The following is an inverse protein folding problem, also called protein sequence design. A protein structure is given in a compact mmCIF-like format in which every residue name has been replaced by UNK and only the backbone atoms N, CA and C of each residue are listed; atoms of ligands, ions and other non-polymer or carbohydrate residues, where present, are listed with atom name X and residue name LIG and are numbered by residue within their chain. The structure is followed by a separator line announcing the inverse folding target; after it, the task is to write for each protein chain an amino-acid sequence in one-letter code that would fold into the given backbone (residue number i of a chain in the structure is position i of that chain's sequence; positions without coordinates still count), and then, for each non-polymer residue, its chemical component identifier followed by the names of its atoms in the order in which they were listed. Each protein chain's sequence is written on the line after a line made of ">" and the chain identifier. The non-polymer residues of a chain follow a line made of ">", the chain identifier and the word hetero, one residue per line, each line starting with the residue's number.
data_IF_199867763811
#
_entry.id   IF_199867763811
#
_cell.length_a   1.000
_cell.length_b   1.000
_cell.length_c   1.000
_cell.angle_alpha   90.00
_cell.angle_beta   90.00
_cell.angle_gamma   90.00
#
_symmetry.space_group_name_H-M   'P 1'
#
loop_
_entity.id
_entity.type
_entity.pdbx_description
1 polymer ?
#
# COMPACT_ATOMS: atom_id res chain seq x y z
N UNK A 1 -7.65 7.33 -26.02
CA UNK A 1 -7.12 8.10 -24.96
C UNK A 1 -6.57 7.26 -23.66
N UNK A 2 -5.07 7.12 -23.79
CA UNK A 2 -4.59 6.32 -23.19
C UNK A 2 -4.32 6.65 -21.72
N UNK A 3 -4.95 6.54 -21.00
CA UNK A 3 -4.91 6.62 -19.26
C UNK A 3 -3.68 6.44 -19.07
N UNK A 4 -2.79 7.22 -18.36
CA UNK A 4 -1.54 7.32 -18.07
C UNK A 4 -1.55 6.28 -16.43
N UNK A 5 -1.87 4.97 -16.48
CA UNK A 5 -1.69 4.75 -14.71
C UNK A 5 -1.22 5.27 -14.06
N UNK A 6 -2.07 5.26 -12.89
CA UNK A 6 -1.81 6.36 -11.63
C UNK A 6 -0.66 7.40 -11.62
N UNK A 7 -0.82 8.03 -13.00
CA UNK A 7 -0.04 9.63 -13.37
C UNK A 7 -1.15 10.61 -13.28
N UNK A 8 -1.18 11.36 -12.37
CA UNK A 8 -1.85 13.01 -12.30
C UNK A 8 -1.22 13.72 -12.93
N UNK A 9 -2.01 14.76 -13.97
CA UNK A 9 -1.40 16.05 -14.14
C UNK A 9 -1.07 17.05 -13.47
N UNK A 10 0.11 17.40 -13.14
CA UNK A 10 0.08 18.72 -12.50
C UNK A 10 -1.03 19.62 -11.89
N UNK A 11 -1.24 20.21 -12.85
CA UNK A 11 -2.20 21.38 -13.21
C UNK A 11 -3.90 21.06 -12.06
N UNK A 12 -3.94 19.50 -12.55
CA UNK A 12 -5.04 19.02 -11.99
C UNK A 12 -5.05 18.39 -10.55
N UNK A 13 -4.22 18.64 -9.73
CA UNK A 13 -3.97 18.10 -8.42
C UNK A 13 -4.75 19.07 -7.75
N UNK A 14 -4.19 20.11 -7.40
CA UNK A 14 -5.11 21.19 -6.87
C UNK A 14 -6.99 21.35 -6.86
N UNK A 15 -6.85 20.99 -7.45
CA UNK A 15 -8.68 20.80 -7.82
C UNK A 15 -8.72 19.51 -7.38
N UNK A 16 -8.85 18.38 -7.58
CA UNK A 16 -8.49 17.38 -6.82
C UNK A 16 -8.49 17.32 -5.12
N UNK A 17 -7.52 18.40 -5.57
CA UNK A 17 -7.87 18.11 -3.05
C UNK A 17 -8.66 19.39 -2.49
N UNK A 18 -9.38 20.42 -3.43
CA UNK A 18 -10.63 20.51 -2.76
C UNK A 18 -11.52 19.83 -2.75
N UNK A 19 -11.54 18.56 -3.72
CA UNK A 19 -12.77 17.69 -3.65
C UNK A 19 -12.50 16.76 -2.91
N UNK A 20 -11.42 16.67 -2.62
CA UNK A 20 -11.27 15.23 -1.21
C UNK A 20 -10.78 15.57 0.18
N UNK A 21 -9.76 16.50 0.11
CA UNK A 21 -9.10 17.15 1.16
C UNK A 21 -10.29 17.86 2.49
N UNK A 22 -10.35 17.32 3.30
CA UNK A 22 -11.14 18.48 4.70
C UNK A 22 -11.03 20.09 4.84
N UNK A 23 -9.46 19.92 4.33
CA UNK A 23 -8.28 21.35 4.50
C UNK A 23 -8.13 22.39 3.66
N UNK A 24 -8.45 23.64 3.98
CA UNK A 24 -8.12 24.14 2.71
C UNK A 24 -7.17 24.20 1.95
N UNK A 25 -7.51 23.96 0.78
CA UNK A 25 -6.20 23.45 -0.51
C UNK A 25 -4.83 24.12 -0.58
N UNK A 26 -5.27 25.67 -0.59
CA UNK A 26 -4.25 26.27 -0.87
C UNK A 26 -3.13 26.19 0.27
N UNK A 27 -3.71 26.31 1.57
CA UNK A 27 -2.97 26.26 2.56
C UNK A 27 -2.38 24.61 3.00
N UNK A 28 -3.02 23.62 2.21
CA UNK A 28 -2.44 22.09 1.86
C UNK A 28 -1.19 22.53 0.68
N UNK A 29 -1.57 23.27 -0.61
CA UNK A 29 -0.52 23.65 -1.61
C UNK A 29 0.96 23.95 -0.37
N UNK A 30 0.80 24.82 0.04
CA UNK A 30 1.87 25.39 0.60
C UNK A 30 2.69 24.76 1.49
N UNK A 31 1.84 23.48 2.38
CA UNK A 31 2.27 22.70 2.99
C UNK A 31 3.60 21.59 2.30
N UNK A 32 3.06 21.66 1.10
CA UNK A 32 3.40 20.32 0.13
C UNK A 32 4.73 20.69 -0.13
N UNK A 33 4.79 22.23 -0.90
CA UNK A 33 5.71 22.64 -0.96
C UNK A 33 6.97 22.82 0.18
N UNK A 34 6.65 22.95 1.46
CA UNK A 34 7.11 22.95 2.64
C UNK A 34 8.00 21.63 2.82
N UNK A 35 7.12 20.53 2.76
CA UNK A 35 7.45 19.40 2.77
C UNK A 35 8.56 19.02 1.26
N UNK A 36 8.09 19.27 -0.15
CA UNK A 36 8.94 18.63 -0.68
C UNK A 36 10.50 19.92 -0.50
N UNK A 37 10.24 20.93 -0.34
CA UNK A 37 11.76 21.36 -0.14
C UNK A 37 12.81 20.80 1.08
N UNK A 38 11.88 20.04 2.31
CA UNK A 38 12.83 19.46 3.26
C UNK A 38 13.21 18.01 2.34
N UNK A 39 12.69 17.15 1.70
CA UNK A 39 13.01 16.08 1.17
C UNK A 39 14.62 15.97 0.57
N UNK A 40 14.46 17.20 -0.06
CA UNK A 40 16.34 16.98 -0.60
C UNK A 40 16.49 18.91 -1.33
N UNK A 41 17.49 18.73 -1.79
CA UNK A 41 18.44 20.21 -2.35
C UNK A 41 17.33 20.69 -3.14
N UNK A 42 17.61 21.96 -3.32
CA UNK A 42 15.93 22.33 -4.52
C UNK A 42 16.25 22.39 -5.61
N UNK A 43 18.14 22.16 -5.77
CA UNK A 43 18.68 22.13 -7.35
C UNK A 43 18.42 20.40 -8.15
N UNK A 44 18.20 19.73 -7.00
CA UNK A 44 18.33 18.12 -6.73
C UNK A 44 17.37 17.64 -8.18
N UNK A 45 17.43 17.05 -9.39
CA UNK A 45 16.65 16.35 -10.28
C UNK A 45 15.67 15.75 -9.20
N UNK A 46 14.18 15.58 -9.66
CA UNK A 46 13.34 14.59 -9.11
C UNK A 46 13.40 13.36 -9.88
N UNK A 47 13.26 12.01 -9.23
CA UNK A 47 13.42 10.52 -10.11
C UNK A 47 12.49 10.40 -11.28
N UNK A 48 12.66 10.56 -12.65
CA UNK A 48 11.77 10.09 -13.41
C UNK A 48 10.67 9.76 -13.17
N UNK A 49 10.74 8.85 -12.58
CA UNK A 49 9.64 7.29 -12.11
C UNK A 49 8.49 8.40 -11.26
N UNK A 50 8.89 9.44 -10.69
CA UNK A 50 7.98 10.29 -9.46
C UNK A 50 7.62 11.53 -10.39
N UNK A 51 8.37 12.24 -11.50
CA UNK A 51 8.02 13.27 -11.84
C UNK A 51 8.29 13.12 -13.71
N UNK A 52 7.37 13.79 -14.78
CA UNK A 52 8.22 13.56 -16.07
C UNK A 52 7.47 14.43 -16.76
N UNK A 53 7.86 15.12 -18.21
CA UNK A 53 7.15 15.86 -18.88
C UNK A 53 6.69 14.88 -19.94
N UNK A 54 5.52 14.62 -20.24
CA UNK A 54 4.67 14.32 -21.35
C UNK A 54 3.79 15.18 -22.71
N UNK A 55 4.14 15.10 -23.44
CA UNK A 55 3.51 15.73 -24.61
C UNK A 55 2.22 15.14 -25.12
N UNK A 56 1.33 16.59 -25.39
CA UNK A 56 -0.01 15.51 -25.67
C UNK A 56 -0.68 14.49 -26.46
N UNK A 57 -0.66 13.54 -25.39
CA UNK A 57 -1.43 11.78 -25.79
C UNK A 57 -0.31 11.20 -26.11
N UNK A 58 0.85 11.54 -25.55
CA UNK A 58 2.14 10.55 -26.10
C UNK A 58 2.36 9.34 -25.10
N UNK A 59 2.95 8.38 -24.93
CA UNK A 59 2.75 7.43 -23.77
C UNK A 59 3.92 7.67 -23.51
N UNK A 60 5.40 8.26 -24.29
CA UNK A 60 6.78 8.29 -24.03
C UNK A 60 6.98 9.50 -23.61
N UNK A 61 7.64 9.51 -22.16
CA UNK A 61 8.50 10.52 -21.59
C UNK A 61 9.52 11.76 -22.30
N UNK A 62 9.52 12.37 -22.05
CA UNK A 62 10.49 13.60 -22.48
C UNK A 62 11.77 12.96 -21.67
N UNK A 63 12.70 12.99 -22.43
CA UNK A 63 13.80 12.00 -21.64
C UNK A 63 15.15 13.47 -21.15
N UNK A 64 14.60 14.07 -21.71
CA UNK A 64 15.49 15.39 -21.68
C UNK A 64 15.41 16.70 -20.54
N UNK A 65 13.71 16.38 -20.46
CA UNK A 65 13.45 17.19 -19.19
C UNK A 65 13.22 16.82 -18.05
N UNK A 66 13.85 17.56 -17.39
CA UNK A 66 14.86 17.08 -15.56
C UNK A 66 13.33 18.16 -14.91
N UNK A 67 13.04 17.89 -13.87
CA UNK A 67 11.75 18.86 -13.15
C UNK A 67 13.10 18.45 -11.65
N UNK A 68 13.10 19.57 -11.74
CA UNK A 68 13.90 19.85 -10.14
C UNK A 68 13.04 19.87 -8.74
N UNK A 69 13.46 19.49 -7.83
CA UNK A 69 12.32 19.80 -6.66
C UNK A 69 12.10 21.35 -6.32
N UNK A 70 13.11 22.28 -6.50
CA UNK A 70 12.44 23.61 -6.61
C UNK A 70 11.48 23.60 -7.14
N UNK A 71 11.49 23.27 -8.86
CA UNK A 71 10.44 24.13 -9.99
C UNK A 71 8.93 23.19 -9.42
N UNK A 72 8.84 22.25 -8.68
CA UNK A 72 7.80 21.57 -8.38
C UNK A 72 7.44 22.22 -7.34
N UNK A 73 8.36 22.42 -5.93
CA UNK A 73 7.70 23.21 -5.02
C UNK A 73 7.43 24.87 -5.18
N UNK A 74 8.00 25.52 -5.95
CA UNK A 74 7.32 26.83 -6.44
C UNK A 74 5.97 26.94 -7.29
N UNK A 75 5.96 25.83 -8.01
CA UNK A 75 4.48 25.41 -8.49
C UNK A 75 3.52 25.38 -7.37
N UNK A 76 4.02 24.72 -6.09
CA UNK A 76 2.77 24.50 -5.41
C UNK A 76 2.83 25.60 -4.36
N UNK A 77 3.28 26.38 -4.49
CA UNK A 77 3.73 27.80 -3.80
C UNK A 77 2.78 29.13 -4.47
N UNK A 78 2.94 28.76 -5.91
CA UNK A 78 2.34 29.53 -7.11
C UNK A 78 0.25 29.53 -6.87
N UNK A 79 0.34 28.10 -6.05
CA UNK A 79 -0.90 27.54 -6.20
C UNK A 79 -1.24 27.59 -5.07
N UNK A 80 -0.57 27.47 -4.11
CA UNK A 80 -1.16 28.44 -2.68
C UNK A 80 -1.39 29.74 -2.52
N UNK A 81 -0.69 30.69 -3.12
CA UNK A 81 -1.37 31.74 -3.61
C UNK A 81 -2.52 32.55 -4.33
N UNK A 82 -3.06 31.26 -4.88
CA UNK A 82 -4.70 31.38 -5.73
C UNK A 82 -4.24 31.26 -6.64
N UNK A 83 -3.17 31.60 -7.56
CA UNK A 83 -2.84 31.98 -9.05
C UNK A 83 -1.79 30.55 -9.26
N UNK A 84 -1.84 29.04 -9.79
CA UNK A 84 -1.39 28.27 -9.77
C UNK A 84 -0.48 28.22 -11.51
N UNK A 85 0.76 27.85 -12.12
CA UNK A 85 1.46 28.85 -12.66
C UNK A 85 1.55 27.81 -13.73
N UNK A 86 0.93 28.45 -14.89
CA UNK A 86 0.59 27.59 -16.29
C UNK A 86 2.27 26.98 -16.84
N UNK A 87 3.00 27.16 -16.12
CA UNK A 87 4.42 27.00 -17.07
C UNK A 87 5.21 26.27 -15.66
N UNK A 88 6.03 25.20 -16.08
CA UNK A 88 6.93 24.97 -14.83
C UNK A 88 8.43 25.00 -15.50
N UNK A 89 9.92 25.70 -15.31
CA UNK A 89 10.74 25.41 -15.61
C UNK A 89 11.43 24.44 -15.35
N UNK A 90 12.09 23.36 -16.33
CA UNK A 90 12.64 22.47 -16.31
C UNK A 90 14.00 23.05 -17.11
N UNK A 91 14.79 21.20 -16.73
CA UNK A 91 16.45 21.30 -17.57
C UNK A 91 16.30 21.91 -19.30
N UNK A 92 15.33 21.54 -19.52
CA UNK A 92 15.27 21.95 -21.36
C UNK A 92 14.43 22.93 -21.46
N UNK A 93 13.86 23.87 -20.89
CA UNK A 93 12.93 25.03 -21.15
C UNK A 93 12.11 25.00 -20.51
N UNK A 94 10.85 25.57 -20.32
CA UNK A 94 9.43 26.06 -19.42
C UNK A 94 8.82 24.92 -20.25
N UNK A 95 7.71 23.87 -19.38
CA UNK A 95 6.21 23.52 -20.06
C UNK A 95 4.95 23.85 -19.48
N UNK A 96 4.25 23.44 -20.18
CA UNK A 96 2.61 24.05 -19.27
C UNK A 96 2.68 22.71 -18.55
N UNK A 97 1.71 23.06 -17.30
CA UNK A 97 1.65 21.93 -15.79
C UNK A 97 0.96 21.05 -16.67
N UNK A 98 0.08 21.54 -17.25
CA UNK A 98 -0.96 20.25 -18.11
C UNK A 98 0.23 18.89 -18.94
N UNK A 99 1.00 19.42 -18.98
CA UNK A 99 2.08 18.07 -19.57
C UNK A 99 2.69 17.35 -18.73
N UNK A 100 3.00 17.98 -17.65
CA UNK A 100 3.71 17.62 -16.42
C UNK A 100 2.81 16.15 -15.42
N UNK A 101 3.44 15.15 -15.96
CA UNK A 101 2.59 14.04 -14.72
C UNK A 101 3.45 13.62 -13.92
N UNK A 102 2.92 13.51 -12.73
CA UNK A 102 3.11 12.89 -11.43
C UNK A 102 2.71 11.96 -11.16
N UNK A 103 3.57 10.86 -10.60
CA UNK A 103 3.00 9.48 -10.06
C UNK A 103 2.46 9.62 -8.86
N UNK A 104 1.30 9.50 -8.96
CA UNK A 104 0.08 9.24 -7.87
C UNK A 104 0.62 9.06 -6.62
N UNK A 105 1.16 7.92 -6.59
CA UNK A 105 1.28 7.03 -5.07
C UNK A 105 2.45 8.13 -4.57
N UNK A 106 3.26 8.59 -4.98
CA UNK A 106 5.01 9.49 -4.80
C UNK A 106 3.90 10.46 -4.48
N UNK A 107 3.08 11.08 -4.71
CA UNK A 107 2.18 12.48 -4.50
C UNK A 107 1.10 11.99 -3.14
N UNK A 108 0.92 10.44 -3.20
CA UNK A 108 0.32 10.45 -2.26
C UNK A 108 0.94 10.45 -0.37
N UNK A 109 2.19 9.63 -1.03
CA UNK A 109 3.70 9.48 -0.04
C UNK A 109 3.84 10.69 0.54
N UNK A 110 3.75 12.22 -0.16
CA UNK A 110 4.60 13.32 0.01
C UNK A 110 2.67 14.04 1.30
N UNK A 111 1.46 13.88 0.44
CA UNK A 111 0.72 13.70 1.29
C UNK A 111 0.36 13.71 2.23
N UNK A 112 0.82 12.04 2.96
CA UNK A 112 0.68 11.82 4.10
C UNK A 112 1.73 12.42 5.41
N UNK A 113 3.15 12.67 4.59
CA UNK A 113 4.09 13.30 5.39
C UNK A 113 3.65 14.73 5.43
N UNK A 114 3.16 15.27 4.44
CA UNK A 114 2.65 16.84 4.92
C UNK A 114 1.20 16.97 6.14
N UNK A 115 0.57 15.91 6.15
CA UNK A 115 -0.87 15.40 6.99
C UNK A 115 0.10 15.43 8.18
N UNK A 116 1.07 15.15 8.34
CA UNK A 116 1.41 14.51 9.64
C UNK A 116 2.42 15.46 10.41
N UNK A 117 3.18 16.23 8.86
CA UNK A 117 3.54 17.50 10.03
C UNK A 117 2.35 18.56 9.79
N UNK A 118 1.38 18.60 9.11
CA UNK A 118 0.32 19.47 9.33
C UNK A 118 -0.59 18.88 10.57
N UNK A 119 -0.35 18.04 11.36
CA UNK A 119 -0.97 17.63 12.77
C UNK A 119 -0.17 18.08 14.15
N UNK A 120 0.84 18.00 13.37
CA UNK A 120 2.31 18.42 14.15
C UNK A 120 2.47 20.30 14.02
N UNK A 121 1.58 20.60 13.12
CA UNK A 121 1.99 22.24 12.90
C UNK A 121 0.30 22.59 14.34
N UNK A 122 -0.78 22.42 13.67
CA UNK A 122 -1.54 22.12 14.39
C UNK A 122 -2.01 22.18 15.86
N UNK A 123 -1.10 21.20 16.43
CA UNK A 123 -0.44 21.19 18.06
C UNK A 123 -0.12 22.67 18.54
N UNK A 124 0.67 23.06 17.45
CA UNK A 124 1.64 24.39 17.48
C UNK A 124 1.21 25.85 16.88
N UNK A 125 -0.21 25.72 16.19
CA UNK A 125 -0.43 26.80 15.76
C UNK A 125 -1.90 26.73 15.57
N UNK A 126 -2.71 25.95 16.79
CA UNK A 126 -3.71 26.37 17.24
C UNK A 126 -3.76 27.83 17.13
N UNK A 127 -4.83 28.35 17.31
CA UNK A 127 -5.41 29.87 17.12
C UNK A 127 -5.21 30.31 18.61
N UNK A 128 -4.60 31.25 18.64
CA UNK A 128 -4.55 31.86 20.16
C UNK A 128 -5.67 32.70 19.89
N UNK A 129 -6.93 32.22 19.28
CA UNK A 129 -8.07 32.70 19.49
C UNK A 129 -9.12 31.69 20.09
N UNK A 130 -9.00 30.92 20.95
CA UNK A 130 -9.98 30.70 22.31
C UNK A 130 -9.71 32.18 22.82
N UNK A 131 -10.68 32.99 22.92
CA UNK A 131 -10.87 33.91 23.89
C UNK A 131 -11.29 33.34 24.79
N UNK A 132 -10.34 32.18 25.81
CA UNK A 132 -10.79 32.22 27.21
C UNK A 132 -10.87 33.35 27.88
N UNK A 133 -12.02 34.34 28.28
CA UNK A 133 -11.93 35.01 29.25
C UNK A 133 -11.34 34.22 30.39
N UNK A 134 -10.29 34.62 30.87
CA UNK A 134 -9.57 34.50 31.83
C UNK A 134 -10.36 35.89 32.52
N UNK A 135 -11.82 35.63 33.41
CA UNK A 135 -12.18 36.48 33.97
C UNK A 135 -11.25 36.95 35.55
N UNK A 136 -9.96 37.33 35.11
CA UNK A 136 -9.46 38.06 35.86
C UNK A 136 -10.27 39.19 36.46
N UNK A 137 -10.31 39.38 37.99
CA UNK A 137 -11.79 40.40 38.44
C UNK A 137 -11.35 41.47 38.77
N UNK A 138 -11.77 42.01 37.20
CA UNK A 138 -11.70 43.09 37.25
C UNK A 138 -12.32 43.83 38.78
N UNK A 139 -12.47 45.02 38.82
CA UNK A 139 -12.39 46.03 40.12
C UNK A 139 -13.53 46.89 39.02
N UNK A 140 -14.37 46.40 39.27
CA UNK A 140 -15.65 47.22 38.89
C UNK A 140 -15.80 48.50 39.95
N UNK A 141 -15.32 49.56 39.50
CA UNK A 141 -16.23 50.74 40.20
C UNK A 141 -17.36 51.04 40.05
N UNK A 142 -17.83 50.91 41.05
CA UNK A 142 -19.05 51.12 42.13
C UNK A 142 -19.77 51.85 41.40
N UNK A 143 -21.05 51.44 40.59
CA UNK A 143 -22.22 51.86 40.29
C UNK A 143 -23.04 52.20 40.88
N UNK A 144 -23.52 53.91 41.35
CA UNK A 144 -24.27 54.35 42.49
C UNK A 144 -25.43 53.73 42.54
N UNK A 145 -25.74 52.73 43.42
CA UNK A 145 -27.38 52.63 43.90
C UNK A 145 -27.75 53.81 44.35
N UNK A 146 -28.38 54.67 43.59
CA UNK A 146 -29.55 55.07 44.67
C UNK A 146 -29.62 54.70 46.36
N UNK A 147 -29.67 55.72 46.93
CA UNK A 147 -29.99 55.62 48.21
C UNK A 147 -31.76 55.50 48.45
N UNK A 148 -31.79 54.42 48.97
CA UNK A 148 -32.89 54.10 49.47
C UNK A 148 -32.52 53.34 50.59
N UNK A 149 -32.60 54.60 51.72
CA UNK A 149 -32.38 54.40 53.10
C UNK A 149 -33.02 53.06 53.33
N UNK A 150 -32.32 52.20 54.45
CA UNK A 150 -32.73 51.12 55.21
C UNK A 150 -33.16 51.77 56.02
N UNK A 151 -34.58 51.44 56.82
CA UNK A 151 -35.35 52.14 57.98
C UNK A 151 -34.68 52.18 58.99
N UNK A 152 -34.62 52.80 60.10
CA UNK A 152 -33.60 53.16 60.96
C UNK A 152 -33.37 52.06 61.87
N UNK A 153 -32.55 51.15 61.82
CA UNK A 153 -32.40 50.32 63.19
C UNK A 153 -32.72 50.91 64.61
N UNK A 154 -33.73 50.33 65.24
CA UNK A 154 -33.56 51.07 66.88
C UNK A 154 -32.82 50.37 67.84
N UNK A 155 -31.68 51.36 67.85
CA UNK A 155 -30.67 51.39 69.42
C UNK A 155 -30.32 50.01 69.56
N UNK A 156 -28.78 49.37 68.99
CA UNK A 156 -28.27 48.08 69.48
C UNK A 156 -27.82 48.23 70.96
N UNK A 157 -28.46 48.17 71.69
CA UNK A 157 -27.42 47.99 73.15
C UNK A 157 -28.48 47.44 74.07
N UNK A 158 -29.29 46.01 73.65
CA UNK A 158 -29.96 45.10 74.47
C UNK A 158 -29.18 44.11 74.14
N UNK A 159 -28.40 43.29 75.17
CA UNK A 159 -27.45 41.86 75.41
C UNK A 159 -28.59 40.75 74.10
N UNK A 160 -29.94 40.67 74.59
CA UNK A 160 -30.20 39.61 73.53
C UNK A 160 -30.06 40.25 72.22
N UNK A 161 -29.96 41.06 71.63
CA UNK A 161 -30.11 41.42 70.21
C UNK A 161 -29.18 40.85 69.37
N UNK A 162 -27.99 41.40 69.89
CA UNK A 162 -26.66 40.75 69.89
C UNK A 162 -26.62 39.35 70.11
N UNK A 163 -26.80 38.70 70.74
CA UNK A 163 -26.66 37.37 70.53
C UNK A 163 -27.87 36.44 69.28
N UNK A 164 -29.19 37.12 69.17
CA UNK A 164 -29.62 36.62 68.19
C UNK A 164 -28.83 37.08 66.90
N UNK A 165 -28.26 38.30 66.43
CA UNK A 165 -28.15 38.71 65.62
C UNK A 165 -26.99 37.43 65.35
N UNK A 166 -25.95 37.31 66.17
CA UNK A 166 -24.77 36.46 66.57
C UNK A 166 -25.21 34.73 65.96
N UNK A 167 -26.07 34.08 66.59
CA UNK A 167 -26.48 33.24 66.42
C UNK A 167 -27.52 33.06 64.54
N UNK A 168 -28.12 34.07 64.12
CA UNK A 168 -28.36 33.73 62.82
C UNK A 168 -27.53 33.99 61.72
N UNK A 169 -26.43 34.86 62.01
CA UNK A 169 -25.28 34.81 61.63
C UNK A 169 -24.35 33.15 61.30
N UNK A 170 -24.32 32.71 62.55
CA UNK A 170 -24.06 31.35 62.95
C UNK A 170 -24.62 30.58 61.41
N UNK A 171 -25.97 30.26 61.34
CA UNK A 171 -26.94 29.79 61.16
C UNK A 171 -26.82 29.46 59.47
N UNK A 172 -26.55 31.02 58.96
CA UNK A 172 -26.27 31.26 57.59
C UNK A 172 -24.76 30.71 57.59
N UNK A 173 -23.92 30.76 58.02
CA UNK A 173 -22.19 30.29 57.73
C UNK A 173 -22.46 29.04 57.53
N UNK A 174 -23.19 27.93 58.56
CA UNK A 174 -23.74 26.74 58.40
C UNK A 174 -24.12 26.20 57.17
N UNK A 175 -25.02 27.36 56.63
CA UNK A 175 -26.25 26.70 55.72
C UNK A 175 -25.55 27.16 54.56
N UNK A 176 -24.44 28.32 54.30
CA UNK A 176 -23.57 28.48 53.48
C UNK A 176 -22.18 27.11 52.68
N UNK A 177 -21.62 27.31 54.16
CA UNK A 177 -21.17 26.00 54.36
C UNK A 177 -21.52 24.66 53.47
N UNK A 178 -22.78 24.44 53.69
CA UNK A 178 -23.21 23.15 53.81
C UNK A 178 -23.18 23.18 52.34
N UNK A 179 -24.21 24.18 51.78
CA UNK A 179 -24.16 24.63 49.92
C UNK A 179 -23.05 24.54 49.23
N UNK A 180 -21.87 25.01 49.93
CA UNK A 180 -20.39 24.59 49.45
C UNK A 180 -20.13 23.41 49.44
N UNK A 181 -19.91 22.31 50.57
CA UNK A 181 -19.71 21.62 50.08
C UNK A 181 -20.64 20.46 49.41
N UNK A 182 -22.08 20.73 49.21
CA UNK A 182 -23.20 19.91 48.52
C UNK A 182 -22.71 20.54 47.07
N UNK A 183 -22.58 21.53 46.50
CA UNK A 183 -21.97 22.02 45.10
C UNK A 183 -20.25 21.66 44.70
N UNK A 184 -19.56 21.67 45.56
CA UNK A 184 -18.07 20.83 45.55
C UNK A 184 -18.45 19.33 45.23
N UNK A 185 -19.08 18.67 45.63
CA UNK A 185 -19.36 17.00 45.76
C UNK A 185 -20.25 16.81 44.63
N UNK A 186 -21.30 17.37 44.02
CA UNK A 186 -21.49 17.46 42.66
C UNK A 186 -20.74 17.95 41.57
N UNK A 187 -19.47 18.63 41.67
CA UNK A 187 -18.93 19.14 40.84
C UNK A 187 -17.95 17.89 40.80
N UNK A 188 -17.58 17.14 41.71
CA UNK A 188 -16.75 16.08 41.89
C UNK A 188 -17.40 14.58 41.02
N UNK A 189 -18.68 15.04 41.09
CA UNK A 189 -19.61 13.36 40.50
C UNK A 189 -19.36 13.51 39.32
N UNK A 190 -19.53 15.05 38.87
CA UNK A 190 -19.48 15.50 37.34
C UNK A 190 -18.40 14.67 36.72
N UNK A 191 -17.16 15.36 37.04
CA UNK A 191 -16.00 15.24 36.85
C UNK A 191 -15.39 13.48 36.79
N UNK A 192 -16.01 12.68 37.98
CA UNK A 192 -15.69 11.48 37.77
C UNK A 192 -16.84 10.88 36.65
N UNK A 193 -17.84 11.11 36.34
CA UNK A 193 -18.61 10.62 34.82
C UNK A 193 -17.46 10.82 33.92
N UNK A 194 -17.22 12.15 33.85
CA UNK A 194 -16.45 12.53 32.51
C UNK A 194 -15.78 11.20 32.31
N UNK A 195 -14.53 11.10 33.35
CA UNK A 195 -13.49 10.50 33.54
C UNK A 195 -13.77 9.08 33.02
N UNK A 196 -15.19 8.38 33.18
CA UNK A 196 -15.05 7.16 33.26
C UNK A 196 -15.83 6.90 31.39
N UNK A 197 -16.18 8.22 31.02
CA UNK A 197 -16.69 8.39 29.49
C UNK A 197 -15.36 8.32 28.77
N UNK A 198 -14.47 9.00 29.35
CA UNK A 198 -13.22 9.11 28.57
C UNK A 198 -12.62 8.31 28.62
N UNK A 199 -12.51 7.48 29.86
CA UNK A 199 -11.43 5.91 29.63
C UNK A 199 -12.30 5.08 28.81
N UNK A 200 -13.71 4.68 29.08
CA UNK A 200 -14.47 4.19 28.25
C UNK A 200 -13.81 4.37 26.62
N UNK A 201 -14.01 5.90 25.90
CA UNK A 201 -13.77 6.06 24.90
C UNK A 201 -12.28 5.41 24.31
N UNK A 202 -11.53 5.93 25.51
CA UNK A 202 -10.05 5.46 25.25
C UNK A 202 -9.48 4.06 24.60
N UNK A 203 -10.20 3.25 25.79
CA UNK A 203 -10.45 1.42 25.67
C UNK A 203 -10.54 1.33 24.17
N UNK A 204 -12.21 1.71 23.71
CA UNK A 204 -12.39 1.71 22.51
C UNK A 204 -11.96 1.88 21.58
N UNK A 205 -11.06 2.91 21.56
CA UNK A 205 -10.02 3.19 20.53
C UNK A 205 -8.82 2.69 20.84
N UNK A 206 -7.98 2.04 21.90
CA UNK A 206 -6.88 0.78 22.04
C UNK A 206 -7.62 0.23 21.37
N UNK A 207 -9.18 -0.63 21.41
CA UNK A 207 -9.00 -2.18 20.52
C UNK A 207 -9.09 -1.54 19.46
N UNK A 208 -9.79 -0.58 18.79
CA UNK A 208 -9.63 -0.56 17.62
C UNK A 208 -8.26 -0.39 16.95
N UNK A 209 -7.29 0.20 17.36
CA UNK A 209 -5.83 0.50 17.34
C UNK A 209 -5.19 -0.88 17.01
N UNK A 210 -5.27 -2.09 17.79
CA UNK A 210 -5.01 -3.17 17.96
C UNK A 210 -5.37 -4.03 16.96
N UNK A 211 -6.87 -4.00 16.85
CA UNK A 211 -7.42 -4.69 15.48
C UNK A 211 -7.02 -4.29 13.88
N UNK A 212 -6.23 -3.18 13.95
CA UNK A 212 -5.85 -2.41 12.94
C UNK A 212 -4.49 -2.90 12.76
N UNK A 213 -3.46 -2.75 13.48
CA UNK A 213 -2.45 -3.58 13.77
C UNK A 213 -2.46 -4.82 13.25
N UNK A 214 -3.43 -5.64 13.91
CA UNK A 214 -3.81 -6.93 13.52
C UNK A 214 -3.82 -7.50 12.29
N UNK A 215 -5.09 -7.16 11.93
CA UNK A 215 -4.76 -6.66 10.59
C UNK A 215 -4.15 -6.23 9.41
N UNK A 216 -3.73 -5.29 9.74
CA UNK A 216 -2.38 -5.05 9.02
C UNK A 216 -1.08 -6.04 8.90
N UNK A 217 -0.73 -7.05 10.21
CA UNK A 217 0.34 -7.93 10.21
C UNK A 217 -0.55 -9.17 9.15
N UNK A 218 -1.81 -9.24 9.83
CA UNK A 218 -2.39 -10.20 8.74
C UNK A 218 -2.23 -10.28 7.11
N UNK A 219 -2.63 -8.74 6.92
CA UNK A 219 -2.38 -8.19 4.93
C UNK A 219 -0.78 -8.37 4.71
N UNK A 220 0.27 -8.47 5.69
CA UNK A 220 1.79 -8.64 5.24
C UNK A 220 2.05 -10.19 5.46
N UNK A 221 1.47 -11.02 5.73
CA UNK A 221 1.45 -12.74 5.95
C UNK A 221 1.43 -12.92 4.60
N UNK A 222 0.06 -12.30 4.47
CA UNK A 222 -0.97 -13.30 3.10
C UNK A 222 0.05 -12.86 1.35
N UNK A 223 0.65 -11.22 1.66
CA UNK A 223 1.29 -10.90 0.58
C UNK A 223 2.43 -11.37 0.95
N UNK A 224 2.87 -11.69 1.22
CA UNK A 224 4.35 -12.62 1.84
C UNK A 224 3.90 -14.09 1.02
N UNK A 225 2.95 -14.86 1.41
CA UNK A 225 2.71 -15.78 1.03
C UNK A 225 2.25 -16.06 -0.59
N UNK A 226 1.50 -15.06 -0.89
CA UNK A 226 1.20 -15.09 -2.24
C UNK A 226 2.43 -14.43 -3.56
N UNK A 227 3.35 -13.72 -3.02
CA UNK A 227 4.64 -13.69 -3.50
C UNK A 227 5.39 -14.84 -3.46
N UNK A 228 5.15 -15.99 -2.42
CA UNK A 228 6.44 -17.11 -2.29
C UNK A 228 5.45 -17.85 -3.22
N UNK A 229 4.23 -18.05 -3.49
CA UNK A 229 3.35 -19.00 -4.07
C UNK A 229 3.65 -18.49 -5.51
N UNK A 230 3.59 -17.06 -5.77
CA UNK A 230 4.15 -16.66 -7.69
C UNK A 230 5.89 -17.29 -7.75
N UNK A 231 6.14 -17.41 -7.26
CA UNK A 231 7.65 -17.64 -7.26
C UNK A 231 7.86 -19.15 -7.61
N UNK A 232 7.30 -19.88 -6.48
CA UNK A 232 7.11 -21.52 -7.09
C UNK A 232 6.66 -22.05 -8.39
N UNK A 233 5.19 -21.12 -8.78
CA UNK A 233 4.78 -21.33 -9.96
C UNK A 233 5.91 -21.09 -11.12
N UNK A 234 6.28 -19.72 -11.23
CA UNK A 234 7.71 -19.36 -12.01
C UNK A 234 8.62 -20.33 -12.10
N UNK A 235 9.11 -20.99 -11.49
CA UNK A 235 10.20 -22.09 -11.24
C UNK A 235 9.31 -23.40 -11.58
N UNK A 236 8.41 -23.88 -11.43
CA UNK A 236 7.54 -24.52 -12.10
C UNK A 236 7.67 -23.92 -14.23
N UNK A 237 6.76 -23.10 -14.41
CA UNK A 237 6.42 -23.20 -15.40
C UNK A 237 8.08 -22.65 -16.08
N UNK A 238 8.85 -22.60 -15.32
CA UNK A 238 10.58 -22.37 -16.61
C UNK A 238 10.81 -24.00 -16.50
N UNK A 239 10.81 -24.72 -15.28
CA UNK A 239 10.87 -26.23 -15.44
C UNK A 239 9.98 -26.69 -17.19
N UNK A 240 8.65 -26.59 -16.68
CA UNK A 240 7.87 -27.03 -17.95
C UNK A 240 8.66 -26.25 -19.28
N UNK A 241 8.74 -25.06 -19.28
CA UNK A 241 9.25 -24.69 -20.31
C UNK A 241 10.62 -25.92 -20.88
N UNK A 242 11.96 -25.41 -20.24
CA UNK A 242 12.93 -26.76 -20.24
C UNK A 242 12.36 -27.76 -20.69
N UNK A 243 11.91 -28.66 -20.12
CA UNK A 243 11.02 -29.68 -20.26
C UNK A 243 10.45 -29.91 -22.02
N UNK A 244 10.17 -29.09 -22.30
CA UNK A 244 9.11 -28.66 -23.64
C UNK A 244 9.69 -28.27 -24.56
N UNK A 245 11.15 -27.61 -24.57
CA UNK A 245 12.05 -27.36 -25.17
C UNK A 245 13.23 -28.68 -25.88
N UNK A 246 13.27 -29.70 -24.60
CA UNK A 246 14.42 -30.79 -25.04
C UNK A 246 13.12 -31.63 -25.99
N UNK A 247 11.81 -31.48 -25.30
CA UNK A 247 10.60 -32.69 -26.17
C UNK A 247 10.81 -32.13 -27.62
N UNK A 248 10.87 -30.62 -27.84
CA UNK A 248 10.88 -29.94 -29.15
C UNK A 248 11.89 -30.40 -30.11
N UNK A 249 13.44 -30.32 -29.34
CA UNK A 249 14.53 -30.50 -30.29
C UNK A 249 14.27 -32.39 -30.53
N UNK A 250 13.61 -32.88 -29.48
CA UNK A 250 13.75 -34.83 -30.15
C UNK A 250 12.21 -34.73 -31.40
N UNK A 251 11.19 -33.87 -31.26
CA UNK A 251 10.46 -34.09 -32.26
C UNK A 251 11.11 -33.70 -33.54
N UNK A 252 11.52 -32.42 -33.56
CA UNK A 252 12.47 -32.02 -35.08
C UNK A 252 13.23 -33.37 -35.09
N UNK A 253 14.22 -34.01 -34.75
CA UNK A 253 14.64 -34.95 -34.99
C UNK A 253 13.95 -36.19 -35.19
N UNK A 254 12.73 -36.05 -35.36
CA UNK A 254 12.07 -37.46 -35.46
C UNK A 254 11.35 -37.03 -36.85
N UNK A 255 10.82 -35.79 -36.94
CA UNK A 255 10.46 -35.10 -38.25
C UNK A 255 10.69 -35.35 -39.82
N UNK A 256 9.60 -36.17 -40.20
CA UNK A 256 10.07 -37.12 -41.92
C UNK A 256 10.26 -36.03 -42.35
N UNK A 257 10.35 -34.63 -42.83
CA UNK A 257 10.26 -33.81 -43.76
C UNK A 257 11.59 -32.99 -43.28
N UNK A 258 12.01 -33.16 -41.75
CA UNK A 258 13.39 -32.33 -41.52
C UNK A 258 14.89 -33.17 -42.44
N UNK A 259 15.64 -32.50 -43.47
CA UNK A 259 16.81 -33.15 -43.82
C UNK A 259 17.59 -33.27 -42.55
N UNK A 260 17.80 -32.72 -41.47
CA UNK A 260 18.82 -33.18 -40.75
C UNK A 260 18.51 -34.46 -39.54
N UNK A 261 17.20 -34.92 -39.63
CA UNK A 261 16.42 -35.83 -39.05
C UNK A 261 16.89 -36.84 -39.64
N UNK A 262 17.85 -38.14 -38.97
CA UNK A 262 18.56 -38.94 -39.10
C UNK A 262 17.27 -40.25 -39.56
N UNK A 263 17.19 -40.77 -40.39
CA UNK A 263 16.29 -41.59 -41.11
C UNK A 263 16.01 -43.11 -40.31
N UNK A 264 17.96 -42.84 -39.88
CA UNK A 264 17.61 -44.32 -39.09
C UNK A 264 17.09 -44.37 -37.99
N UNK A 265 16.99 -43.34 -37.28
CA UNK A 265 16.42 -42.83 -35.99
C UNK A 265 14.53 -42.69 -35.92
N UNK A 266 14.31 -42.53 -37.53
CA UNK A 266 12.61 -42.08 -37.34
C UNK A 266 12.52 -43.76 -37.79
N UNK A 267 12.92 -44.79 -38.20
CA UNK A 267 12.76 -45.70 -38.69
C UNK A 267 12.43 -46.48 -37.09
N UNK A 268 13.34 -46.45 -36.38
CA UNK A 268 13.28 -47.67 -35.27
C UNK A 268 12.64 -46.60 -34.21
N UNK A 269 12.06 -45.31 -33.82
CA UNK A 269 10.82 -45.00 -33.28
C UNK A 269 9.47 -45.48 -33.88
N UNK A 270 9.46 -45.36 -35.33
CA UNK A 270 8.05 -46.04 -35.33
C UNK A 270 7.91 -47.35 -35.18
N UNK A 271 9.10 -48.35 -35.30
CA UNK A 271 9.28 -49.49 -34.69
C UNK A 271 8.69 -49.61 -33.38
N UNK A 272 9.64 -49.01 -32.89
CA UNK A 272 9.33 -48.80 -31.25
C UNK A 272 8.18 -49.11 -30.78
N UNK A 273 7.57 -47.78 -31.71
CA UNK A 273 5.70 -47.19 -31.24
C UNK A 273 5.02 -48.23 -31.88
N UNK A 274 4.93 -48.98 -32.66
CA UNK A 274 3.96 -50.20 -33.38
C UNK A 274 4.20 -51.30 -32.59
N UNK A 275 5.08 -52.03 -32.15
CA UNK A 275 5.41 -52.99 -31.40
C UNK A 275 5.38 -52.75 -29.82
N UNK A 276 5.43 -51.40 -29.02
CA UNK A 276 5.38 -51.26 -27.96
C UNK A 276 3.99 -50.49 -27.60
N UNK A 277 3.43 -50.02 -28.28
CA UNK A 277 2.06 -48.75 -28.62
C UNK A 277 2.51 -47.99 -27.73
N UNK A 278 3.12 -46.91 -28.30
CA UNK A 278 3.88 -46.04 -27.55
C UNK A 278 4.38 -46.43 -25.70
N UNK A 279 5.23 -47.46 -26.01
CA UNK A 279 5.43 -47.85 -24.26
C UNK A 279 4.61 -48.46 -23.33
N UNK A 280 3.25 -48.84 -23.55
CA UNK A 280 2.37 -49.09 -22.79
C UNK A 280 2.76 -50.92 -22.71
N UNK A 281 2.59 -51.80 -24.20
CA UNK A 281 3.39 -52.79 -23.90
C UNK A 281 4.75 -53.55 -24.12
N UNK A 282 4.88 -54.47 -23.14
CA UNK A 282 6.33 -54.75 -23.39
C UNK A 282 6.48 -56.44 -24.43
N UNK A 283 7.09 -55.81 -25.50
CA UNK A 283 7.41 -56.89 -26.84
C UNK A 283 8.15 -58.29 -26.03
N UNK A 284 9.02 -57.64 -24.99
CA UNK A 284 9.81 -58.66 -24.32
C UNK A 284 9.75 -59.47 -22.97
N UNK A 285 8.38 -59.25 -22.98
CA UNK A 285 7.48 -59.94 -21.24
C UNK A 285 7.55 -60.89 -21.51
N UNK A 286 7.20 -61.94 -19.83
CA UNK A 286 7.30 -63.38 -20.07
C UNK A 286 6.06 -63.82 -21.04
N UNK A 287 6.31 -64.50 -21.83
CA UNK A 287 5.37 -64.75 -22.75
C UNK A 287 5.07 -64.26 -24.24
N UNK A 288 6.00 -63.22 -24.86
CA UNK A 288 5.77 -63.08 -25.76
C UNK A 288 7.06 -64.06 -26.86
N UNK A 289 6.74 -63.06 -28.14
CA UNK A 289 7.78 -63.90 -29.00
C UNK A 289 9.29 -63.74 -28.95
N UNK A 290 9.83 -62.39 -28.33
CA UNK A 290 10.88 -61.53 -28.23
C UNK A 290 10.86 -61.04 -28.98
N UNK A 291 11.59 -59.26 -28.74
CA UNK A 291 11.93 -58.87 -29.40
C UNK A 291 12.74 -58.85 -31.02
N UNK A 292 13.37 -59.55 -31.07
CA UNK A 292 13.86 -59.77 -32.07
C UNK A 292 13.52 -60.22 -33.09
N UNK A 293 12.59 -61.06 -33.29
CA UNK A 293 11.18 -61.96 -33.87
C UNK A 293 10.20 -60.93 -34.35
N UNK A 294 10.26 -59.93 -33.80
CA UNK A 294 9.10 -58.85 -33.63
C UNK A 294 9.17 -58.18 -34.89
N UNK A 295 10.46 -57.51 -34.28
CA UNK A 295 11.23 -56.63 -34.90
C UNK A 295 11.70 -56.84 -36.58
N UNK A 296 12.06 -57.71 -36.89
CA UNK A 296 12.34 -58.39 -38.27
C UNK A 296 11.08 -58.87 -38.99
N UNK A 297 9.92 -59.71 -38.42
CA UNK A 297 8.42 -59.66 -39.60
C UNK A 297 7.65 -58.03 -39.37
N UNK A 298 8.08 -57.30 -38.09
CA UNK A 298 7.63 -55.76 -38.48
C UNK A 298 8.67 -54.78 -39.58
N UNK A 299 9.90 -55.27 -40.08
CA UNK A 299 10.68 -54.95 -40.85
C UNK A 299 10.52 -55.76 -42.70
N UNK A 300 10.32 -56.58 -42.40
CA UNK A 300 9.52 -57.43 -43.74
C UNK A 300 8.56 -57.06 -43.85
N UNK A 301 7.49 -56.58 -43.17
CA UNK A 301 5.97 -56.13 -43.46
C UNK A 301 6.28 -55.07 -43.87
N UNK A 302 6.78 -54.24 -43.54
CA UNK A 302 6.84 -52.92 -43.93
C UNK A 302 8.02 -52.72 -45.62
N UNK A 303 9.08 -53.67 -45.98
CA UNK A 303 9.64 -53.57 -47.49
C UNK A 303 11.11 -53.23 -46.77
N UNK A 304 11.77 -53.08 -45.08
CA UNK A 304 13.17 -52.62 -45.20
C UNK A 304 13.95 -53.63 -45.24
N UNK A 305 15.10 -53.95 -46.02
CA UNK A 305 16.58 -54.74 -45.71
C UNK A 305 17.19 -54.21 -44.77
N UNK A 306 17.53 -54.50 -43.36
CA UNK A 306 18.29 -54.23 -42.70
C UNK A 306 19.71 -54.83 -42.61
N UNK A 307 20.93 -54.91 -42.33
CA UNK A 307 21.89 -55.85 -42.04
C UNK A 307 21.89 -56.16 -40.42
N UNK A 308 22.27 -57.21 -40.30
CA UNK A 308 22.45 -57.95 -39.09
C UNK A 308 22.65 -57.14 -37.51
N UNK A 309 23.40 -55.96 -38.02
CA UNK A 309 23.94 -54.80 -36.92
C UNK A 309 23.68 -54.00 -37.08
N UNK A 310 22.19 -54.01 -37.79
CA UNK A 310 21.24 -52.74 -37.97
C UNK A 310 19.89 -53.56 -37.32
N UNK A 311 19.75 -54.29 -37.32
CA UNK A 311 18.41 -55.46 -36.56
C UNK A 311 18.93 -55.35 -34.95
N UNK A 312 19.84 -55.75 -34.68
CA UNK A 312 20.69 -55.93 -33.51
C UNK A 312 20.20 -54.06 -32.57
N UNK A 313 20.48 -53.38 -33.50
CA UNK A 313 20.38 -51.88 -33.24
C UNK A 313 19.09 -51.58 -32.19
N UNK A 314 18.19 -51.87 -33.82
CA UNK A 314 16.64 -51.74 -33.88
C UNK A 314 16.28 -52.14 -32.49
N UNK A 315 16.50 -53.55 -32.51
CA UNK A 315 15.75 -54.22 -30.90
C UNK A 315 16.35 -53.59 -29.77
N UNK A 316 17.52 -53.16 -29.69
CA UNK A 316 18.13 -52.35 -28.52
C UNK A 316 16.90 -51.14 -28.20
N UNK A 317 17.01 -50.50 -29.24
CA UNK A 317 15.73 -48.99 -29.14
C UNK A 317 14.51 -50.06 -28.59
N UNK A 318 13.86 -50.97 -29.51
CA UNK A 318 12.62 -51.43 -29.25
C UNK A 318 12.99 -52.38 -27.37
N UNK A 319 13.72 -52.58 -27.23
CA UNK A 319 14.29 -53.07 -25.83
C UNK A 319 14.37 -52.50 -24.41
N UNK A 320 14.55 -50.65 -25.31
CA UNK A 320 14.62 -49.39 -24.47
C UNK A 320 13.64 -49.59 -23.32
N UNK A 321 13.94 -49.57 -22.22
CA UNK A 321 13.05 -49.25 -20.89
C UNK A 321 13.03 -47.82 -20.61
N UNK A 322 11.49 -47.12 -20.29
CA UNK A 322 11.54 -46.12 -19.26
C UNK A 322 12.44 -46.67 -18.26
N UNK A 323 13.06 -45.46 -18.02
CA UNK A 323 13.96 -45.38 -16.89
C UNK A 323 13.58 -46.20 -15.05
N UNK A 324 13.66 -46.92 -14.60
CA UNK A 324 13.03 -47.37 -13.57
C UNK A 324 13.43 -48.86 -12.79
N UNK A 325 14.07 -49.13 -14.10
CA UNK A 325 14.54 -50.76 -12.95
C UNK A 325 15.99 -50.76 -14.24
N UNK A 326 17.37 -50.43 -12.75
CA UNK A 326 18.33 -51.71 -12.80
C UNK A 326 20.04 -51.37 -13.41
N UNK A 327 19.62 -50.13 -14.07
CA UNK A 327 21.17 -49.36 -14.79
C UNK A 327 22.10 -47.93 -14.18
N UNK A 328 21.74 -47.68 -12.86
CA UNK A 328 22.79 -47.12 -12.22
C UNK A 328 23.27 -48.07 -11.17
N UNK A 329 24.14 -49.03 -11.11
CA UNK A 329 25.15 -49.58 -10.20
C UNK A 329 26.21 -48.10 -9.91
N UNK A 330 25.45 -47.66 -8.44
CA UNK A 330 26.69 -46.97 -7.80
C UNK A 330 28.21 -48.02 -7.79
N UNK A 331 29.16 -47.02 -8.45
CA UNK A 331 30.26 -47.61 -7.89
C UNK A 331 31.07 -46.41 -6.74
#
# INVERSE_FOLDING_TARGET
>A
MLKHFGRIALSSIVNRWSDTHPSNPRFFASEVAATIRSMAKLTHPINPQYAGVYHDGQASRDETAVISYGALADYFDSASSGNPATTLSTSSGEFPASNILIWQHWLELITVETVHRMGNVETLAAPANISTTVALASSDPAAAVTHASPPAIPSGSSPGYLKMYQAKLRKEGERSAAENLDAEQEARQGLNQEVIELRAQLAIKDAQVTQLREDGEQLRRDLSDERRAKREAEDESLNIEERLEDAMVFAECLRPDNPLSPPELILAFQCWRELTQDGIHNPAGTGGRGVHPLAKAWLERNGYQLNKSEIERLCAVVSWRKRGSGAIRSQ
#
